data_IF_024711906082
#
_entry.id   IF_024711906082
#
_cell.length_a   1.000
_cell.length_b   1.000
_cell.length_c   1.000
_cell.angle_alpha   90.00
_cell.angle_beta   90.00
_cell.angle_gamma   90.00
#
_symmetry.space_group_name_H-M   'P 1'
#
loop_
_entity.id
_entity.type
_entity.pdbx_description
1 polymer ?
#
# COMPACT_ATOMS: atom_id res chain seq x y z
N UNK A 1 14.93 0.31 9.02
CA UNK A 1 14.21 -0.39 9.69
C UNK A 1 13.82 0.30 11.06
N UNK A 2 12.25 -0.19 11.24
CA UNK A 2 11.59 0.09 12.78
C UNK A 2 12.31 -0.29 13.91
N UNK A 3 13.21 0.22 14.79
CA UNK A 3 13.69 -0.03 15.95
C UNK A 3 13.03 0.74 17.47
N UNK A 4 11.61 0.46 17.57
CA UNK A 4 11.22 1.42 18.15
C UNK A 4 10.91 0.83 19.27
N UNK A 5 11.21 -1.01 19.66
CA UNK A 5 11.70 -1.36 20.90
C UNK A 5 13.14 -2.05 21.28
N UNK A 6 13.53 -2.20 22.47
CA UNK A 6 14.50 -2.24 23.06
C UNK A 6 15.00 -3.62 22.09
N UNK A 7 14.48 -4.78 22.24
CA UNK A 7 14.65 -5.83 21.94
C UNK A 7 14.08 -6.59 21.16
N UNK A 8 14.36 -7.64 20.26
CA UNK A 8 14.05 -8.32 19.32
C UNK A 8 12.69 -9.29 19.73
N UNK A 9 12.74 -9.62 21.09
CA UNK A 9 11.67 -11.01 21.32
C UNK A 9 10.42 -9.88 22.00
N UNK A 10 10.88 -8.39 22.46
CA UNK A 10 9.50 -7.31 23.12
C UNK A 10 8.95 -7.06 21.65
N UNK A 11 9.96 -6.33 20.64
CA UNK A 11 8.73 -6.37 19.27
C UNK A 11 8.39 -7.37 18.57
N UNK A 12 9.16 -8.90 18.65
CA UNK A 12 8.10 -10.03 18.50
C UNK A 12 6.46 -10.07 19.13
N UNK A 13 7.02 -10.69 20.38
CA UNK A 13 5.08 -9.77 21.61
C UNK A 13 4.40 -8.92 20.89
N UNK A 14 4.90 -7.66 20.79
CA UNK A 14 4.51 -6.16 20.69
C UNK A 14 3.80 -6.45 18.98
N UNK A 15 4.54 -7.08 17.99
CA UNK A 15 3.74 -6.97 17.11
C UNK A 15 2.77 -8.05 17.04
N UNK A 16 2.55 -9.01 17.57
CA UNK A 16 1.79 -10.26 17.55
C UNK A 16 0.75 -9.48 18.41
N UNK A 17 0.65 -8.45 19.31
CA UNK A 17 -0.31 -8.05 19.41
C UNK A 17 -1.45 -6.87 18.55
N UNK A 18 -0.04 -5.93 18.22
CA UNK A 18 -0.55 -4.94 17.02
C UNK A 18 -0.72 -5.24 15.96
N UNK A 19 -0.45 -6.07 15.21
CA UNK A 19 -0.82 -6.24 14.28
C UNK A 19 -2.24 -6.90 13.23
N UNK A 20 -2.58 -7.91 14.70
CA UNK A 20 -4.33 -8.43 14.38
C UNK A 20 -5.26 -7.37 14.62
N UNK A 21 -5.22 -6.25 15.47
CA UNK A 21 -5.72 -5.45 15.83
C UNK A 21 -5.94 -4.04 14.58
N UNK A 22 -5.01 -3.87 14.24
CA UNK A 22 -4.63 -2.84 13.44
C UNK A 22 -5.47 -3.80 11.73
N UNK A 23 -5.32 -5.21 11.60
CA UNK A 23 -5.97 -5.67 10.73
C UNK A 23 -7.79 -5.87 10.65
N UNK A 24 -7.80 -6.10 11.69
CA UNK A 24 -9.47 -5.63 12.00
C UNK A 24 -9.87 -4.27 12.35
N UNK A 25 -9.08 -3.41 11.99
CA UNK A 25 -9.41 -2.06 11.75
C UNK A 25 -9.81 -1.32 13.57
N UNK A 26 -9.17 -2.20 14.33
CA UNK A 26 -9.19 -1.63 15.63
C UNK A 26 -7.91 -0.67 15.90
N UNK A 27 -7.90 0.54 15.30
CA UNK A 27 -6.64 1.42 15.03
C UNK A 27 -6.67 2.33 17.09
N UNK A 28 -7.61 2.39 17.88
CA UNK A 28 -7.64 2.81 18.91
C UNK A 28 -6.90 1.75 20.31
N UNK A 29 -6.82 0.96 19.72
CA UNK A 29 -6.23 -0.18 20.64
C UNK A 29 -5.00 -0.35 20.63
N UNK A 30 -4.71 -0.24 19.69
CA UNK A 30 -2.92 -0.36 18.64
C UNK A 30 -2.75 1.14 19.21
N UNK A 31 -3.40 1.90 19.28
CA UNK A 31 -2.70 3.11 19.74
C UNK A 31 -2.61 3.42 21.10
N UNK A 32 -3.68 2.90 21.65
CA UNK A 32 -3.18 3.10 23.25
C UNK A 32 -2.21 1.38 23.73
N UNK A 33 -2.60 0.36 23.30
CA UNK A 33 -1.33 -0.47 23.47
C UNK A 33 0.26 -0.01 23.15
N UNK A 34 0.07 0.92 22.25
CA UNK A 34 1.62 1.74 21.61
C UNK A 34 1.55 2.43 22.83
N UNK A 35 0.97 2.99 23.33
CA UNK A 35 1.53 4.48 24.12
C UNK A 35 1.92 4.15 25.65
N UNK A 36 1.25 2.97 26.31
CA UNK A 36 1.09 2.42 27.58
C UNK A 36 2.18 0.93 27.95
N UNK A 37 2.50 0.53 26.65
CA UNK A 37 2.91 -1.16 26.55
C UNK A 37 4.18 -1.13 26.02
N UNK A 38 4.41 -0.27 25.42
CA UNK A 38 5.91 -0.17 24.24
C UNK A 38 7.28 0.53 24.69
N UNK A 39 7.90 -0.57 25.20
CA UNK A 39 9.12 -0.66 25.55
C UNK A 39 10.03 1.28 24.70
N UNK A 40 10.20 1.56 24.69
CA UNK A 40 10.74 2.82 23.58
C UNK A 40 13.11 3.17 23.27
N UNK A 41 13.15 2.52 22.85
CA UNK A 41 14.24 2.46 22.42
C UNK A 41 14.44 3.95 21.27
N UNK A 42 13.80 4.14 20.41
CA UNK A 42 13.83 5.54 19.43
C UNK A 42 12.39 6.01 19.97
N UNK A 43 12.35 7.20 20.64
CA UNK A 43 10.81 8.42 20.99
C UNK A 43 10.53 9.36 19.46
N UNK A 44 11.86 9.23 18.45
CA UNK A 44 10.59 10.02 17.36
C UNK A 44 10.41 9.28 16.60
N UNK A 45 10.48 7.94 16.37
CA UNK A 45 10.15 6.83 15.85
C UNK A 45 8.67 6.17 16.30
N UNK A 46 8.84 6.07 17.22
CA UNK A 46 7.53 6.34 18.19
C UNK A 46 6.64 7.16 18.22
N UNK A 47 6.79 8.49 18.41
CA UNK A 47 6.10 9.57 18.21
C UNK A 47 5.71 10.17 16.83
N UNK A 48 6.65 9.37 15.74
CA UNK A 48 6.10 8.91 14.24
C UNK A 48 5.15 8.32 14.15
N UNK A 49 5.06 6.90 14.47
CA UNK A 49 4.09 6.22 14.67
C UNK A 49 2.53 6.32 15.33
N UNK A 50 2.62 7.09 16.32
CA UNK A 50 1.90 7.34 17.17
C UNK A 50 0.92 8.18 16.19
N UNK A 51 1.68 9.22 16.19
CA UNK A 51 1.07 10.39 14.88
C UNK A 51 0.13 9.92 13.59
N UNK A 52 0.94 8.56 13.24
CA UNK A 52 0.47 8.21 11.99
C UNK A 52 -0.97 7.60 12.00
N UNK A 53 -0.93 6.81 13.45
CA UNK A 53 -2.18 5.99 13.48
C UNK A 53 -3.00 6.54 14.48
N UNK A 54 -3.11 8.46 14.93
CA UNK A 54 -3.84 9.30 14.93
C UNK A 54 -4.55 9.44 13.87
N UNK A 55 -3.58 10.37 13.51
CA UNK A 55 -4.35 10.66 11.81
C UNK A 55 -4.77 9.80 11.42
N UNK A 56 -4.73 8.52 10.95
CA UNK A 56 -5.07 7.92 9.92
C UNK A 56 -6.26 7.21 10.62
N UNK A 57 -6.64 6.79 11.61
CA UNK A 57 -7.73 6.26 12.58
C UNK A 57 -8.65 5.76 12.12
N UNK A 58 -9.35 6.93 11.47
CA UNK A 58 -10.95 6.42 10.77
C UNK A 58 -10.46 6.11 9.58
N UNK A 59 -8.89 6.19 8.55
CA UNK A 59 -8.60 5.60 7.38
C UNK A 59 -8.31 4.18 7.52
N UNK A 60 -7.94 3.49 8.57
CA UNK A 60 -7.51 2.06 8.84
C UNK A 60 -9.23 1.04 8.32
N UNK A 61 -8.78 0.33 7.53
CA UNK A 61 -9.93 -0.28 7.00
C UNK A 61 -9.95 -1.73 7.92
N UNK A 62 -11.06 -2.25 8.29
CA UNK A 62 -11.18 -4.12 8.78
C UNK A 62 -10.89 -4.64 7.80
N UNK A 63 -9.90 -5.05 7.61
CA UNK A 63 -9.26 -5.98 7.13
C UNK A 63 -9.84 -7.75 6.28
N UNK A 64 -9.99 -7.46 7.85
CA UNK A 64 -10.38 -9.23 8.26
C UNK A 64 -12.09 -9.56 7.83
N UNK A 65 -12.85 -8.21 7.71
CA UNK A 65 -13.82 -8.01 7.22
C UNK A 65 -14.35 -7.98 5.48
N UNK A 66 -12.76 -7.49 5.01
CA UNK A 66 -13.14 -7.45 3.68
C UNK A 66 -12.45 -8.84 3.12
N UNK A 67 -11.56 -9.65 3.66
CA UNK A 67 -11.41 -11.34 3.33
C UNK A 67 -12.64 -12.01 3.88
N UNK A 68 -13.52 -11.66 4.64
CA UNK A 68 -14.75 -12.46 4.76
C UNK A 68 -15.89 -12.38 3.51
N UNK A 69 -15.95 -10.84 3.36
CA UNK A 69 -16.94 -10.34 2.03
C UNK A 69 -16.18 -10.95 0.34
N UNK A 70 -14.62 -12.33 0.58
CA UNK A 70 -14.04 -12.63 -0.49
C UNK A 70 -13.44 -11.00 -1.39
N UNK A 71 -13.69 -10.21 -0.84
CA UNK A 71 -12.71 -8.84 -1.08
C UNK A 71 -11.03 -9.28 -1.13
N UNK A 72 -10.55 -8.78 -2.72
CA UNK A 72 -9.34 -8.62 -2.44
C UNK A 72 -8.95 -7.77 -1.41
N UNK A 73 -7.59 -8.00 -0.49
CA UNK A 73 -7.12 -7.16 0.15
C UNK A 73 -5.48 -6.67 -0.17
N UNK A 74 -4.98 -8.26 -1.19
CA UNK A 74 -3.31 -8.02 -1.35
C UNK A 74 -3.17 -6.55 -2.47
N UNK A 75 -2.16 -5.87 -2.39
CA UNK A 75 -1.58 -4.97 -3.25
C UNK A 75 -1.03 -5.58 -4.78
N UNK A 76 -1.12 -7.35 -4.54
CA UNK A 76 -0.44 -8.05 -5.39
C UNK A 76 -0.95 -7.51 -6.95
N UNK A 77 -2.14 -7.59 -7.31
CA UNK A 77 -2.58 -7.00 -8.56
C UNK A 77 -2.58 -5.62 -8.99
N UNK A 78 -2.35 -4.82 -8.27
CA UNK A 78 -2.23 -3.46 -8.46
C UNK A 78 -0.84 -3.74 -8.67
N UNK A 79 0.54 -4.21 -7.93
CA UNK A 79 1.50 -4.28 -8.17
C UNK A 79 2.16 -5.05 -9.60
N UNK A 80 0.79 -6.15 -9.74
CA UNK A 80 1.25 -6.47 -10.77
C UNK A 80 0.57 -5.67 -12.25
N UNK A 81 0.05 -4.85 -12.44
CA UNK A 81 -0.63 -4.18 -13.15
C UNK A 81 0.52 -3.23 -13.89
N UNK A 82 1.30 -2.19 -12.57
CA UNK A 82 2.06 -1.56 -12.56
C UNK A 82 3.36 -2.27 -13.50
N UNK A 83 3.69 -3.56 -13.14
CA UNK A 83 4.66 -3.99 -13.79
C UNK A 83 4.33 -4.69 -15.11
N UNK A 84 3.22 -5.12 -15.54
CA UNK A 84 2.33 -5.33 -17.21
C UNK A 84 2.39 -4.39 -17.75
N UNK A 85 2.26 -3.25 -17.41
CA UNK A 85 1.73 -1.50 -17.87
C UNK A 85 3.11 -1.23 -18.18
N UNK A 86 4.30 -1.06 -17.45
CA UNK A 86 5.21 -0.29 -16.98
C UNK A 86 6.82 -0.87 -16.97
N UNK A 87 6.31 -1.69 -15.69
CA UNK A 87 7.60 -2.62 -15.50
C UNK A 87 8.39 -3.39 -16.32
N UNK A 88 7.73 -4.11 -17.03
CA UNK A 88 8.45 -5.21 -17.91
C UNK A 88 9.20 -4.68 -19.72
N UNK A 89 8.19 -3.24 -19.23
CA UNK A 89 9.14 -2.45 -20.48
C UNK A 89 9.69 -1.29 -20.17
N UNK A 90 10.01 -0.79 -19.22
CA UNK A 90 11.32 -0.15 -19.00
C UNK A 90 12.37 -0.58 -18.11
N UNK A 91 11.99 -1.45 -17.23
CA UNK A 91 12.77 -1.97 -16.27
C UNK A 91 14.64 -2.91 -17.14
N UNK A 92 15.18 -2.79 -17.13
CA UNK A 92 16.62 -3.33 -17.29
C UNK A 92 16.38 -3.20 -18.85
N UNK A 93 15.74 -2.35 -19.80
CA UNK A 93 15.73 -2.04 -20.75
C UNK A 93 16.75 -0.71 -21.60
N UNK A 94 17.54 -0.12 -21.10
CA UNK A 94 17.99 1.26 -20.88
C UNK A 94 17.25 2.36 -21.49
N UNK A 95 15.82 2.09 -21.24
CA UNK A 95 14.85 2.98 -21.25
C UNK A 95 15.11 4.02 -20.43
N UNK A 96 14.22 5.51 -20.47
CA UNK A 96 14.27 6.21 -19.98
C UNK A 96 13.02 6.39 -19.11
N UNK A 97 13.59 6.46 -17.75
CA UNK A 97 12.64 6.41 -16.01
C UNK A 97 11.84 8.34 -16.00
N UNK A 98 11.84 8.73 -17.04
CA UNK A 98 10.85 9.83 -16.71
C UNK A 98 9.36 9.98 -16.66
N UNK A 99 9.12 10.69 -16.07
CA UNK A 99 7.68 10.47 -15.43
C UNK A 99 6.59 10.58 -16.57
N UNK A 100 6.90 11.82 -17.31
CA UNK A 100 6.33 11.74 -18.63
C UNK A 100 5.76 10.35 -19.59
N UNK A 101 7.19 9.92 -20.04
CA UNK A 101 7.31 8.96 -20.92
C UNK A 101 6.79 7.52 -20.13
N UNK A 102 7.16 7.50 -19.03
CA UNK A 102 6.45 6.10 -17.94
C UNK A 102 5.02 6.41 -18.16
N UNK A 103 4.30 7.43 -17.95
CA UNK A 103 2.96 8.05 -17.76
C UNK A 103 2.35 7.44 -19.48
N UNK A 104 2.79 7.52 -20.42
CA UNK A 104 2.10 7.55 -21.99
C UNK A 104 2.66 6.40 -22.09
N UNK A 105 3.13 5.50 -21.82
CA UNK A 105 3.55 4.42 -21.85
C UNK A 105 2.68 3.23 -21.16
N UNK A 106 2.42 4.05 -19.75
CA UNK A 106 1.02 3.08 -19.38
C UNK A 106 -0.43 3.18 -19.65
N UNK A 107 -0.39 4.69 -20.32
CA UNK A 107 -1.61 4.92 -20.72
C UNK A 107 -2.04 4.29 -22.16
N UNK A 108 -1.20 3.91 -23.38
CA UNK A 108 -1.18 2.97 -24.47
C UNK A 108 -0.98 1.59 -23.95
N UNK A 109 -0.53 0.88 -23.09
CA UNK A 109 -0.54 -0.09 -22.33
C UNK A 109 -1.64 -0.80 -21.69
N UNK A 110 -2.26 0.37 -20.95
CA UNK A 110 -3.61 -0.40 -20.41
C UNK A 110 -5.08 0.00 -21.33
N UNK A 111 -4.86 1.15 -22.26
CA UNK A 111 -5.90 0.94 -23.37
C UNK A 111 -5.78 0.02 -24.49
N UNK A 112 -4.37 -1.10 -24.45
CA UNK A 112 -4.34 -2.50 -25.39
C UNK A 112 -4.41 -3.30 -24.44
N UNK A 113 -4.99 -3.47 -23.05
CA UNK A 113 -4.88 -4.79 -22.11
C UNK A 113 -6.54 -4.54 -22.12
N UNK A 114 -6.96 -3.59 -22.38
CA UNK A 114 -8.75 -2.86 -22.22
C UNK A 114 -9.82 -3.08 -23.18
N UNK A 115 -8.64 -3.81 -24.46
CA UNK A 115 -9.39 -3.56 -25.52
C UNK A 115 -9.58 -1.97 -26.38
N UNK A 116 -9.36 -1.11 -26.03
CA UNK A 116 -9.52 0.35 -26.39
C UNK A 116 -8.78 0.69 -27.53
N UNK A 117 -7.54 -0.18 -27.42
CA UNK A 117 -6.55 0.65 -28.59
C UNK A 117 -6.93 1.32 -29.65
N UNK A 118 -8.31 0.16 -30.38
CA UNK A 118 -8.42 1.42 -31.70
C UNK A 118 -9.54 2.18 -31.28
N UNK A 119 -10.08 2.56 -30.91
CA UNK A 119 -10.94 3.67 -30.16
C UNK A 119 -10.25 4.97 -29.85
N UNK A 120 -9.00 4.54 -29.14
CA UNK A 120 -8.02 5.37 -28.96
C UNK A 120 -7.73 6.28 -30.20
N UNK A 121 -7.56 5.75 -30.96
CA UNK A 121 -6.81 6.08 -32.29
C UNK A 121 -7.31 6.49 -33.20
N UNK A 122 -9.06 5.66 -33.19
CA UNK A 122 -10.30 5.98 -34.05
C UNK A 122 -11.68 6.16 -32.97
N UNK A 123 -11.91 7.69 -32.49
CA UNK A 123 -12.82 8.25 -32.00
C UNK A 123 -14.15 8.37 -32.81
N UNK A 124 -15.50 7.85 -32.46
CA UNK A 124 -17.20 7.36 -32.88
C UNK A 124 -17.20 9.08 -33.44
N UNK A 125 -17.48 8.74 -34.65
CA UNK A 125 -17.63 9.79 -35.55
C UNK A 125 -18.87 10.38 -34.54
N UNK A 126 -19.03 11.64 -34.27
CA UNK A 126 -20.38 11.91 -33.45
C UNK A 126 -21.47 12.23 -34.43
N UNK A 127 -22.50 11.82 -34.00
CA UNK A 127 -23.65 11.61 -35.06
C UNK A 127 -24.51 12.88 -34.33
#
# INVERSE_FOLDING_TARGET
MLMIAINKLEKSKHLKFIVPQLWQGKAAIALEFSKHQVSIKNQDKWRELIGYLKKHQQKIINYNHCNQMGKNIGSERVLKGVDLTVGQWQKNKEMSWRPLGSKALCLLKVAKFNGQWQHLWLPPQAT
#
